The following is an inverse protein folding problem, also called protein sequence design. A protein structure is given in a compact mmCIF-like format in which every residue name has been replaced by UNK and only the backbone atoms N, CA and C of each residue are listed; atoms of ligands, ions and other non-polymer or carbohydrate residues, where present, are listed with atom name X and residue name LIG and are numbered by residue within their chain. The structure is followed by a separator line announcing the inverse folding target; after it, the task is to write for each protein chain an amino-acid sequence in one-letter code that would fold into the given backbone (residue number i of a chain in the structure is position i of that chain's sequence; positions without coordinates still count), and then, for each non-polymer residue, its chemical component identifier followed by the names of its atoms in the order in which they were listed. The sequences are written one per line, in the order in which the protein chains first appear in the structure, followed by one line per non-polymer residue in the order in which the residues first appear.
data_IF_741363768181
#
_entry.id   IF_741363768181
#
_cell.length_a   1.000
_cell.length_b   1.000
_cell.length_c   1.000
_cell.angle_alpha   90.00
_cell.angle_beta   90.00
_cell.angle_gamma   90.00
#
_symmetry.space_group_name_H-M   'P 1'
#
loop_
_entity.id
_entity.type
_entity.pdbx_description
1 polymer ?
#
# COMPACT_ATOMS: atom_id res chain seq x y z
N UNK A 1 43.26 57.26 -12.54
CA UNK A 1 42.62 55.99 -11.98
C UNK A 1 40.89 55.56 -12.03
N UNK A 2 40.06 56.94 -12.20
CA UNK A 2 38.73 56.85 -12.27
C UNK A 2 38.04 56.34 -13.64
N UNK A 3 39.02 56.92 -14.47
CA UNK A 3 39.22 56.65 -15.84
C UNK A 3 39.05 55.20 -16.48
N UNK A 4 40.12 54.65 -16.10
CA UNK A 4 40.24 52.99 -16.36
C UNK A 4 39.52 51.99 -16.18
N UNK A 5 38.80 52.55 -14.44
CA UNK A 5 37.91 51.83 -13.76
C UNK A 5 36.25 51.54 -14.52
N UNK A 6 36.33 53.02 -15.53
CA UNK A 6 34.49 53.20 -16.42
C UNK A 6 35.02 52.19 -17.27
N UNK A 7 36.30 52.64 -17.55
CA UNK A 7 36.33 51.83 -19.29
C UNK A 7 36.07 50.18 -19.25
N UNK A 8 36.67 49.78 -18.15
CA UNK A 8 36.98 48.15 -17.24
C UNK A 8 35.38 47.98 -17.15
N UNK A 9 34.51 49.08 -16.49
CA UNK A 9 32.91 48.28 -16.44
C UNK A 9 32.18 48.50 -17.59
N UNK A 10 32.44 49.45 -18.15
CA UNK A 10 31.52 49.20 -19.65
C UNK A 10 32.25 48.02 -20.61
N UNK A 11 33.61 47.79 -20.90
CA UNK A 11 33.94 46.40 -20.88
C UNK A 11 33.11 45.50 -20.53
N UNK A 12 32.90 44.95 -19.49
CA UNK A 12 32.43 44.17 -18.44
C UNK A 12 30.56 44.02 -18.87
N UNK A 13 29.82 45.42 -18.74
CA UNK A 13 28.90 45.16 -19.74
C UNK A 13 28.84 44.94 -20.63
N UNK A 14 29.59 45.65 -21.76
CA UNK A 14 29.50 45.13 -23.22
C UNK A 14 29.73 43.87 -23.56
N UNK A 15 30.71 43.05 -22.97
CA UNK A 15 30.46 41.33 -22.74
C UNK A 15 29.65 40.73 -22.47
N UNK A 16 28.89 41.26 -21.22
CA UNK A 16 27.86 40.58 -20.74
C UNK A 16 26.68 41.06 -21.24
N UNK A 17 26.38 41.74 -22.30
CA UNK A 17 25.50 42.27 -22.98
C UNK A 17 25.72 41.41 -24.18
N UNK A 18 26.58 40.85 -24.97
CA UNK A 18 27.17 40.18 -25.84
C UNK A 18 26.45 38.95 -25.73
N UNK A 19 27.02 38.06 -24.47
CA UNK A 19 27.06 37.14 -24.50
C UNK A 19 25.16 36.80 -24.44
N UNK A 20 24.34 37.69 -23.73
CA UNK A 20 23.06 37.63 -23.39
C UNK A 20 22.35 37.48 -24.33
N UNK A 21 22.49 38.80 -26.04
CA UNK A 21 22.67 38.62 -27.05
C UNK A 21 22.53 37.06 -28.03
N UNK A 22 24.06 36.46 -27.58
CA UNK A 22 24.20 35.16 -28.58
C UNK A 22 23.51 34.36 -27.71
N UNK A 23 23.03 33.94 -26.48
CA UNK A 23 22.16 33.11 -26.20
C UNK A 23 20.37 33.13 -26.09
N UNK A 24 20.10 34.37 -26.53
CA UNK A 24 18.63 35.00 -27.09
C UNK A 24 18.79 34.35 -28.58
N UNK A 25 20.22 34.37 -29.12
CA UNK A 25 19.74 33.76 -30.65
C UNK A 25 19.89 32.60 -30.56
N UNK A 26 21.10 31.81 -30.04
CA UNK A 26 21.09 30.12 -29.53
C UNK A 26 20.33 29.45 -29.37
N UNK A 27 20.01 29.94 -28.02
CA UNK A 27 19.22 28.67 -27.11
C UNK A 27 18.24 28.61 -28.00
N UNK A 28 17.46 29.04 -28.52
CA UNK A 28 15.74 28.80 -29.39
C UNK A 28 16.51 27.99 -30.67
N UNK A 29 17.48 28.43 -31.16
CA UNK A 29 18.16 27.21 -31.88
C UNK A 29 18.46 25.51 -31.53
N UNK A 30 19.08 25.72 -30.55
CA UNK A 30 19.37 24.24 -30.00
C UNK A 30 18.40 23.45 -29.28
N UNK A 31 17.26 24.78 -28.74
CA UNK A 31 15.75 23.69 -28.38
C UNK A 31 15.12 23.32 -29.72
N UNK A 32 15.22 24.03 -30.98
CA UNK A 32 14.45 23.16 -31.82
C UNK A 32 15.42 22.46 -32.78
N UNK A 33 16.50 22.37 -32.52
CA UNK A 33 17.19 21.00 -32.98
C UNK A 33 17.22 20.07 -32.24
N UNK A 34 17.04 20.05 -30.76
CA UNK A 34 17.43 18.72 -29.61
C UNK A 34 15.46 18.53 -30.53
N UNK A 35 14.65 19.24 -30.46
CA UNK A 35 13.26 18.74 -30.81
C UNK A 35 13.27 17.94 -32.12
N UNK A 36 13.62 18.34 -33.13
CA UNK A 36 13.67 18.16 -34.65
C UNK A 36 14.30 16.38 -34.93
N UNK A 37 15.40 16.22 -33.81
CA UNK A 37 16.20 14.91 -33.50
C UNK A 37 15.12 14.30 -33.01
N UNK A 38 14.31 14.35 -31.87
CA UNK A 38 13.13 13.69 -31.20
C UNK A 38 12.55 13.52 -31.81
N UNK A 39 11.53 14.14 -32.85
CA UNK A 39 10.75 13.58 -33.79
C UNK A 39 11.35 12.83 -34.90
N UNK A 40 12.42 12.85 -35.05
CA UNK A 40 12.89 12.03 -36.20
C UNK A 40 13.07 10.57 -35.63
N UNK A 41 13.54 10.28 -34.08
CA UNK A 41 13.55 9.31 -32.99
C UNK A 41 12.31 8.56 -32.75
N UNK A 42 11.52 9.70 -33.07
CA UNK A 42 10.20 9.14 -32.29
C UNK A 42 9.35 8.15 -33.91
N UNK A 43 9.96 8.94 -35.23
CA UNK A 43 9.32 8.14 -36.11
C UNK A 43 10.01 6.61 -36.39
N UNK A 44 11.34 6.37 -36.04
CA UNK A 44 11.83 5.54 -36.21
C UNK A 44 11.71 4.58 -34.56
N UNK A 45 10.49 4.65 -33.90
CA UNK A 45 10.55 4.03 -32.69
C UNK A 45 11.53 3.58 -31.84
N UNK A 46 12.71 4.59 -31.47
CA UNK A 46 14.04 4.85 -30.42
C UNK A 46 13.61 5.97 -29.60
N UNK A 47 12.31 5.76 -28.78
CA UNK A 47 12.17 6.29 -27.92
C UNK A 47 13.12 6.65 -27.07
N UNK A 48 13.68 5.77 -25.97
CA UNK A 48 14.73 5.69 -24.96
C UNK A 48 15.60 7.17 -25.39
N UNK A 49 16.25 7.20 -27.09
CA UNK A 49 17.31 8.71 -27.21
C UNK A 49 16.41 9.71 -27.57
N UNK A 50 14.99 9.68 -27.69
CA UNK A 50 14.39 10.51 -28.07
C UNK A 50 13.88 11.36 -26.98
N UNK A 51 13.43 10.76 -25.82
CA UNK A 51 13.52 11.22 -24.10
C UNK A 51 14.73 11.93 -23.64
N UNK A 52 16.25 11.34 -24.24
CA UNK A 52 17.35 11.96 -24.13
C UNK A 52 17.48 13.45 -24.62
N UNK A 53 17.18 13.49 -26.03
CA UNK A 53 16.77 14.53 -26.57
C UNK A 53 15.83 15.48 -26.35
N UNK A 54 14.53 15.39 -25.64
CA UNK A 54 13.59 16.54 -25.07
C UNK A 54 14.00 16.68 -23.77
N UNK A 55 14.88 16.10 -22.68
CA UNK A 55 15.59 16.75 -21.88
C UNK A 55 16.73 17.18 -22.15
N UNK A 56 17.22 17.29 -22.69
CA UNK A 56 18.03 18.47 -23.93
C UNK A 56 17.48 19.43 -23.64
N UNK A 57 16.50 19.71 -24.79
CA UNK A 57 15.59 21.02 -25.11
C UNK A 57 15.12 21.48 -23.68
N UNK A 58 14.65 20.39 -22.64
CA UNK A 58 13.98 21.06 -21.34
C UNK A 58 15.22 21.51 -20.37
N UNK A 59 16.80 21.39 -20.86
CA UNK A 59 17.95 22.04 -19.93
C UNK A 59 17.67 23.35 -20.20
N UNK A 60 17.16 24.38 -21.42
CA UNK A 60 17.05 25.41 -21.94
C UNK A 60 15.65 26.17 -21.73
N UNK A 61 14.77 24.92 -21.33
CA UNK A 61 13.10 25.38 -20.88
C UNK A 61 12.44 24.70 -20.12
N UNK A 62 12.92 24.63 -19.19
CA UNK A 62 12.41 23.61 -18.10
C UNK A 62 11.30 23.58 -17.65
N UNK A 63 10.30 24.44 -17.49
CA UNK A 63 8.79 24.53 -17.34
C UNK A 63 7.81 24.50 -18.48
N UNK A 64 8.77 23.99 -19.72
CA UNK A 64 7.60 23.59 -21.27
C UNK A 64 7.06 22.56 -20.69
N UNK A 65 5.51 22.77 -21.00
CA UNK A 65 4.83 21.90 -20.59
C UNK A 65 4.70 20.95 -21.48
N UNK A 66 4.75 21.51 -22.85
CA UNK A 66 4.36 20.74 -24.20
C UNK A 66 5.85 19.60 -24.47
N UNK A 67 6.60 20.25 -24.08
CA UNK A 67 8.38 19.41 -24.25
C UNK A 67 8.34 18.29 -23.27
N UNK A 68 7.74 18.60 -21.96
CA UNK A 68 7.52 17.33 -20.66
C UNK A 68 6.53 16.29 -21.34
N UNK A 69 5.28 16.70 -21.34
CA UNK A 69 4.37 15.81 -21.98
C UNK A 69 4.74 15.04 -23.43
N UNK A 70 5.58 15.53 -24.24
CA UNK A 70 5.59 14.59 -25.66
C UNK A 70 7.25 13.98 -24.45
N UNK A 71 8.01 14.07 -23.89
CA UNK A 71 8.64 13.50 -22.94
C UNK A 71 7.97 11.88 -22.16
N UNK A 72 7.29 12.45 -21.62
CA UNK A 72 5.95 11.61 -20.79
C UNK A 72 5.62 10.71 -22.12
N UNK A 73 4.82 10.76 -22.90
CA UNK A 73 4.36 9.78 -23.99
C UNK A 73 5.44 8.95 -24.53
N UNK A 74 7.07 8.86 -24.85
CA UNK A 74 7.91 8.33 -25.03
C UNK A 74 8.19 7.64 -23.64
N UNK A 75 7.89 8.07 -22.76
CA UNK A 75 8.56 7.14 -21.75
C UNK A 75 7.53 6.34 -21.49
N UNK A 76 5.81 6.35 -22.13
CA UNK A 76 4.82 5.79 -21.78
C UNK A 76 5.24 4.27 -23.24
N UNK A 77 5.59 4.84 -23.91
CA UNK A 77 5.58 4.59 -25.31
C UNK A 77 6.79 2.73 -25.61
N UNK A 78 7.99 3.31 -24.37
CA UNK A 78 8.65 2.10 -24.10
C UNK A 78 8.54 1.40 -22.94
N UNK A 79 7.45 1.22 -22.40
CA UNK A 79 7.08 0.59 -21.02
C UNK A 79 7.56 1.74 -19.41
N UNK A 80 8.38 2.41 -19.27
CA UNK A 80 8.49 3.27 -18.13
C UNK A 80 7.03 3.77 -17.50
N UNK A 81 6.24 3.18 -17.31
CA UNK A 81 5.43 3.70 -16.66
C UNK A 81 5.21 4.66 -15.53
N UNK A 82 6.08 4.35 -14.68
CA UNK A 82 6.76 5.15 -13.54
C UNK A 82 7.23 6.44 -13.72
N UNK A 83 8.10 6.53 -14.95
CA UNK A 83 8.23 7.98 -15.61
C UNK A 83 7.44 8.26 -15.85
N UNK A 84 6.35 7.96 -16.78
CA UNK A 84 5.33 8.84 -17.25
C UNK A 84 4.38 9.36 -16.20
N UNK A 85 4.16 8.46 -15.02
CA UNK A 85 3.05 9.10 -14.20
C UNK A 85 4.08 10.32 -13.26
N UNK A 86 5.00 10.49 -12.89
CA UNK A 86 5.82 11.22 -12.16
C UNK A 86 5.91 12.68 -13.01
N UNK A 87 6.36 12.19 -14.20
CA UNK A 87 6.63 13.63 -14.95
C UNK A 87 5.32 14.12 -15.24
N UNK A 88 4.17 13.24 -15.58
CA UNK A 88 2.67 14.05 -15.46
C UNK A 88 2.14 14.55 -14.37
N UNK A 89 2.72 13.92 -12.89
CA UNK A 89 1.92 14.33 -11.79
C UNK A 89 2.79 16.11 -11.84
N UNK A 90 4.42 16.00 -11.63
CA UNK A 90 5.33 17.18 -11.71
C UNK A 90 4.33 18.12 -12.71
N UNK A 91 4.60 18.28 -13.49
CA UNK A 91 3.90 19.10 -14.24
C UNK A 91 2.01 19.49 -13.75
N UNK A 92 1.36 18.20 -13.91
CA UNK A 92 0.13 19.17 -13.44
C UNK A 92 0.27 19.99 -11.99
N UNK A 93 1.20 19.37 -10.80
CA UNK A 93 1.56 20.44 -9.59
C UNK A 93 2.66 21.55 -9.90
N UNK A 94 3.33 21.66 -10.89
CA UNK A 94 3.83 22.70 -11.40
C UNK A 94 3.16 24.03 -12.09
N UNK A 95 2.31 23.42 -13.19
CA UNK A 95 1.56 24.01 -14.09
C UNK A 95 0.14 24.00 -13.88
N UNK A 96 -0.42 24.45 -12.60
CA UNK A 96 -2.27 24.13 -12.38
C UNK A 96 -3.10 24.93 -13.00
N UNK A 97 -3.09 25.57 -14.05
CA UNK A 97 -3.63 26.42 -14.93
C UNK A 97 -3.73 25.42 -16.20
N UNK A 98 -2.83 24.68 -16.67
CA UNK A 98 -2.95 23.82 -17.41
C UNK A 98 -3.32 22.53 -17.41
N UNK A 99 -4.36 22.02 -18.10
CA UNK A 99 -5.06 20.54 -18.05
C UNK A 99 -4.27 19.72 -18.32
N UNK A 100 -3.34 19.82 -19.43
CA UNK A 100 -3.16 18.36 -20.08
C UNK A 100 -2.66 17.59 -19.61
N UNK A 101 -1.73 17.53 -18.67
CA UNK A 101 -1.02 16.81 -18.04
C UNK A 101 -1.50 15.89 -16.90
N UNK A 102 -2.67 17.06 -16.48
CA UNK A 102 -3.87 15.95 -15.59
C UNK A 102 -4.65 15.28 -16.40
N UNK A 103 -5.05 15.62 -17.32
CA UNK A 103 -6.00 14.87 -18.16
C UNK A 103 -5.81 13.64 -19.16
N UNK A 104 -4.15 13.67 -18.99
CA UNK A 104 -3.67 12.85 -19.82
C UNK A 104 -3.27 11.55 -18.34
N UNK A 105 -2.79 12.13 -17.60
CA UNK A 105 -2.97 11.16 -16.11
C UNK A 105 -4.15 10.26 -16.01
N UNK A 106 -4.84 11.11 -15.84
CA UNK A 106 -6.52 10.32 -15.51
C UNK A 106 -6.88 9.61 -16.66
N UNK A 107 -6.98 9.88 -17.94
CA UNK A 107 -6.76 9.01 -18.98
C UNK A 107 -6.44 7.73 -18.84
N UNK A 108 -4.98 7.91 -18.55
CA UNK A 108 -4.00 6.86 -18.49
C UNK A 108 -4.69 5.66 -17.55
N UNK A 109 -5.21 6.42 -16.52
CA UNK A 109 -5.83 5.51 -14.98
C UNK A 109 -6.97 4.76 -15.40
N UNK A 110 -7.72 5.62 -16.26
CA UNK A 110 -9.23 4.64 -16.38
C UNK A 110 -8.21 3.45 -17.85
N UNK A 111 -7.72 4.05 -18.80
CA UNK A 111 -7.68 3.16 -19.97
C UNK A 111 -6.98 1.48 -19.38
N UNK A 112 -5.98 1.65 -17.87
CA UNK A 112 -5.62 0.52 -17.42
C UNK A 112 -6.26 -0.05 -15.92
N UNK A 113 -7.54 0.75 -16.10
CA UNK A 113 -8.75 0.26 -15.07
C UNK A 113 -8.03 0.06 -13.47
N UNK A 114 -7.68 1.93 -13.17
CA UNK A 114 -6.54 1.89 -12.18
C UNK A 114 -7.54 3.63 -11.31
N UNK A 115 -8.52 3.58 -11.59
CA UNK A 115 -9.64 4.68 -11.35
C UNK A 115 -9.26 4.87 -9.38
N UNK A 116 -9.18 3.68 -8.94
CA UNK A 116 -9.05 3.83 -7.62
C UNK A 116 -7.58 4.66 -7.18
N UNK A 117 -6.47 4.63 -8.32
CA UNK A 117 -5.56 5.41 -7.90
C UNK A 117 -5.37 6.67 -8.35
N UNK A 118 -5.95 6.59 -9.56
CA UNK A 118 -6.66 8.07 -10.19
C UNK A 118 -7.09 8.72 -8.85
N UNK A 119 -8.42 8.26 -8.16
CA UNK A 119 -8.85 8.96 -6.85
C UNK A 119 -8.36 9.09 -5.83
N UNK A 120 -7.26 8.34 -5.68
CA UNK A 120 -6.29 8.54 -4.47
C UNK A 120 -5.35 9.93 -4.64
N UNK A 121 -4.78 10.04 -5.60
CA UNK A 121 -3.93 11.39 -6.39
C UNK A 121 -5.01 12.39 -6.32
N UNK A 122 -5.98 12.46 -6.93
CA UNK A 122 -7.26 13.55 -6.89
C UNK A 122 -7.69 14.13 -5.81
N UNK A 123 -7.69 13.26 -5.44
CA UNK A 123 -7.77 13.67 -3.14
C UNK A 123 -6.62 14.21 -2.92
N UNK A 124 -5.78 13.89 -2.95
CA UNK A 124 -4.21 14.93 -2.26
C UNK A 124 -3.75 15.97 -3.03
N UNK A 125 -4.34 15.71 -4.66
CA UNK A 125 -3.77 16.82 -5.16
C UNK A 125 -4.77 18.09 -5.43
N UNK A 126 -6.14 17.36 -4.81
CA UNK A 126 -7.13 18.67 -4.78
C UNK A 126 -7.06 19.18 -3.41
N UNK A 127 -6.49 18.42 -2.49
CA UNK A 127 -6.16 18.60 -0.79
C UNK A 127 -5.22 20.29 -0.93
N UNK A 128 -4.27 20.07 -1.91
CA UNK A 128 -3.01 20.59 -1.93
C UNK A 128 -3.29 22.03 -3.27
N UNK A 129 -4.32 21.63 -3.87
CA UNK A 129 -4.64 23.17 -4.69
C UNK A 129 -6.23 22.85 -5.22
N UNK A 130 -6.81 23.63 -3.92
CA UNK A 130 -8.03 23.60 -3.81
C UNK A 130 -9.12 24.48 -4.87
N UNK A 131 -8.52 25.28 -5.42
CA UNK A 131 -8.60 26.16 -6.59
C UNK A 131 -8.98 25.52 -8.27
N UNK A 132 -8.53 23.96 -8.51
CA UNK A 132 -8.10 23.67 -9.60
C UNK A 132 -9.17 22.74 -10.20
N UNK A 133 -10.24 23.52 -10.85
CA UNK A 133 -11.59 22.69 -11.27
C UNK A 133 -11.53 21.82 -11.68
N UNK A 134 -10.24 21.55 -12.96
CA UNK A 134 -10.35 20.63 -13.35
C UNK A 134 -9.86 19.23 -12.53
N UNK A 135 -9.34 19.45 -11.53
CA UNK A 135 -9.11 18.47 -10.43
C UNK A 135 -10.47 17.99 -9.62
N UNK A 136 -11.00 18.81 -9.48
CA UNK A 136 -12.47 18.73 -9.11
C UNK A 136 -13.45 18.24 -9.48
N UNK A 137 -13.94 18.33 -10.97
CA UNK A 137 -14.00 17.54 -11.98
C UNK A 137 -14.00 16.51 -11.89
N UNK A 138 -12.23 15.74 -12.66
CA UNK A 138 -12.22 14.55 -12.28
C UNK A 138 -12.17 13.82 -11.37
N UNK A 139 -12.25 14.34 -10.14
CA UNK A 139 -12.21 13.45 -8.46
C UNK A 139 -13.67 13.05 -8.57
N UNK A 140 -15.00 13.69 -8.90
CA UNK A 140 -16.27 14.36 -8.94
C UNK A 140 -16.89 12.71 -10.24
N UNK A 141 -16.20 12.60 -11.31
CA UNK A 141 -16.20 12.05 -12.05
C UNK A 141 -15.99 10.85 -11.73
N UNK A 142 -14.55 10.39 -11.58
CA UNK A 142 -14.41 9.10 -10.76
C UNK A 142 -14.93 8.28 -9.21
N UNK A 143 -14.55 9.61 -8.44
CA UNK A 143 -15.45 9.54 -7.13
C UNK A 143 -16.55 8.28 -7.31
N UNK A 144 -17.53 8.23 -8.16
CA UNK A 144 -19.04 7.97 -7.97
C UNK A 144 -18.76 6.51 -8.93
N UNK A 145 -17.99 6.07 -9.57
CA UNK A 145 -17.45 5.08 -10.56
C UNK A 145 -17.11 3.70 -9.67
N UNK A 146 -17.81 2.50 -9.98
CA UNK A 146 -17.86 1.35 -10.21
C UNK A 146 -17.35 0.30 -11.33
N UNK A 147 -16.45 -0.12 -10.80
CA UNK A 147 -16.35 -1.03 -11.97
C UNK A 147 -16.91 -2.65 -11.54
N UNK A 148 -18.79 -3.20 -12.56
CA UNK A 148 -19.27 -4.40 -11.83
C UNK A 148 -17.91 -5.18 -12.26
N UNK A 149 -17.14 -6.05 -11.59
CA UNK A 149 -16.79 -7.14 -11.47
C UNK A 149 -17.31 -8.22 -11.78
N UNK A 150 -17.12 -9.14 -12.68
CA UNK A 150 -17.92 -10.44 -13.19
C UNK A 150 -16.85 -11.63 -12.02
N UNK A 151 -17.55 -11.65 -10.82
CA UNK A 151 -17.19 -12.79 -10.15
C UNK A 151 -17.06 -14.02 -10.50
N UNK A 152 -16.09 -14.41 -10.84
CA UNK A 152 -15.82 -15.91 -10.87
C UNK A 152 -15.78 -16.64 -9.87
N UNK A 153 -15.98 -16.23 -8.56
CA UNK A 153 -15.87 -17.06 -7.50
C UNK A 153 -16.97 -17.50 -6.63
N UNK A 154 -17.37 -17.89 -6.13
CA UNK A 154 -18.58 -18.67 -5.57
C UNK A 154 -18.87 -18.12 -4.06
N UNK A 155 -17.99 -18.07 -3.62
CA UNK A 155 -18.27 -16.83 -2.50
C UNK A 155 -16.73 -16.29 -2.22
N UNK A 156 -17.03 -15.26 -0.68
CA UNK A 156 -16.42 -13.85 -0.85
C UNK A 156 -16.26 -13.65 0.27
N UNK A 157 -15.26 -13.77 1.23
CA UNK A 157 -14.91 -13.76 2.38
C UNK A 157 -15.04 -11.89 2.83
N UNK A 158 -15.57 -11.30 3.99
CA UNK A 158 -15.25 -9.73 4.49
C UNK A 158 -14.23 -9.42 3.64
N UNK A 159 -14.02 -7.73 3.70
CA UNK A 159 -12.65 -7.48 3.04
C UNK A 159 -11.97 -7.17 4.94
N UNK A 160 -10.79 -7.77 4.52
CA UNK A 160 -9.70 -7.10 5.27
C UNK A 160 -8.55 -7.47 5.00
N UNK A 161 -8.05 -6.15 5.70
CA UNK A 161 -6.77 -5.36 4.89
C UNK A 161 -6.69 -5.11 3.57
N UNK A 162 -7.53 -4.91 2.87
CA UNK A 162 -7.50 -4.63 1.23
C UNK A 162 -7.69 -6.13 0.35
N UNK A 163 -8.04 -6.92 1.02
CA UNK A 163 -8.31 -8.16 0.48
C UNK A 163 -9.46 -9.01 0.47
N UNK A 164 -9.87 -9.74 0.02
CA UNK A 164 -10.75 -10.86 0.35
C UNK A 164 -10.42 -12.09 0.21
N UNK A 165 -10.77 -13.37 0.85
CA UNK A 165 -10.32 -14.47 0.57
C UNK A 165 -11.31 -15.42 -0.56
N UNK A 166 -11.17 -15.73 -1.70
CA UNK A 166 -12.20 -16.19 -2.64
C UNK A 166 -12.02 -17.14 -2.74
N UNK A 167 -13.25 -18.37 -2.65
CA UNK A 167 -13.66 -19.68 -2.67
C UNK A 167 -13.66 -20.33 -4.19
N UNK A 168 -13.15 -21.25 -5.26
CA UNK A 168 -14.07 -21.63 -6.49
C UNK A 168 -14.38 -23.20 -5.91
N UNK A 169 -16.11 -23.51 -5.89
CA UNK A 169 -16.67 -24.06 -4.94
C UNK A 169 -16.67 -25.97 -6.62
N UNK A 170 -16.30 -25.56 -7.38
CA UNK A 170 -16.17 -26.71 -8.24
C UNK A 170 -14.72 -27.25 -8.43
N UNK A 171 -13.94 -26.99 -7.69
CA UNK A 171 -12.44 -27.15 -7.63
C UNK A 171 -12.16 -27.31 -5.93
N UNK A 172 -12.93 -26.81 -5.32
CA UNK A 172 -13.15 -27.15 -3.31
C UNK A 172 -11.80 -25.93 -2.83
N UNK A 173 -11.50 -25.02 -4.02
CA UNK A 173 -10.01 -24.67 -3.60
C UNK A 173 -10.11 -22.77 -3.12
N UNK A 174 -9.74 -22.53 -2.25
CA UNK A 174 -9.31 -21.27 -1.89
C UNK A 174 -8.22 -20.44 -2.64
N UNK A 175 -8.48 -18.88 -2.83
CA UNK A 175 -7.60 -17.60 -3.34
C UNK A 175 -7.87 -16.52 -3.05
N UNK A 176 -7.44 -15.15 -3.03
CA UNK A 176 -7.42 -14.09 -2.74
C UNK A 176 -7.25 -12.99 -4.03
N UNK A 177 -8.67 -12.02 -3.44
CA UNK A 177 -8.40 -10.97 -4.27
C UNK A 177 -8.31 -9.46 -3.44
N UNK A 178 -7.77 -8.58 -4.39
CA UNK A 178 -7.93 -7.11 -3.42
C UNK A 178 -9.29 -6.52 -3.66
N UNK A 179 -9.84 -5.23 -3.04
CA UNK A 179 -10.83 -4.68 -3.32
C UNK A 179 -11.08 -4.30 -4.72
N UNK A 180 -10.16 -4.14 -5.58
CA UNK A 180 -10.23 -4.02 -6.73
C UNK A 180 -10.90 -5.01 -7.83
N UNK A 181 -10.62 -6.21 -7.18
CA UNK A 181 -11.03 -7.87 -7.39
C UNK A 181 -10.18 -8.05 -8.75
N UNK A 182 -8.46 -7.31 -8.41
CA UNK A 182 -7.27 -7.69 -8.77
C UNK A 182 -6.90 -9.23 -8.15
N UNK A 183 -6.79 -10.27 -8.96
CA UNK A 183 -6.10 -11.90 -8.12
C UNK A 183 -4.70 -11.32 -7.62
N UNK A 184 -4.75 -11.75 -6.51
CA UNK A 184 -3.47 -11.72 -5.45
C UNK A 184 -2.70 -13.00 -5.28
N UNK A 185 -3.99 -14.09 -5.36
CA UNK A 185 -3.47 -15.40 -4.89
C UNK A 185 -4.90 -15.91 -5.73
N UNK A 186 -4.31 -17.06 -6.90
CA UNK A 186 -4.93 -17.77 -7.10
C UNK A 186 -5.89 -19.00 -6.72
N UNK A 187 -7.16 -19.18 -6.96
CA UNK A 187 -7.67 -20.68 -6.13
C UNK A 187 -7.03 -21.85 -6.29
N UNK A 188 -5.86 -22.15 -5.44
CA UNK A 188 -5.24 -23.63 -5.57
C UNK A 188 -5.13 -24.19 -4.24
N UNK A 189 -5.33 -23.16 -2.88
CA UNK A 189 -4.85 -23.72 -2.05
C UNK A 189 -5.92 -24.43 -1.02
N UNK A 190 -5.77 -25.19 0.25
CA UNK A 190 -6.92 -26.11 0.91
C UNK A 190 -8.06 -25.37 1.49
N UNK A 191 -6.63 -24.61 2.00
CA UNK A 191 -7.40 -23.14 3.28
C UNK A 191 -6.93 -21.96 3.09
N UNK A 192 -7.50 -20.96 3.03
CA UNK A 192 -6.55 -19.55 3.36
C UNK A 192 -7.16 -18.69 4.11
N UNK A 193 -6.45 -17.98 4.69
CA UNK A 193 -6.93 -16.86 5.50
C UNK A 193 -6.04 -15.33 4.56
N UNK A 194 -7.21 -14.92 5.48
CA UNK A 194 -7.00 -13.28 4.88
C UNK A 194 -5.42 -12.70 5.06
N UNK A 195 -4.98 -11.53 4.05
CA UNK A 195 -3.57 -11.40 4.08
C UNK A 195 -3.71 -10.39 5.75
N UNK A 196 -2.99 -10.57 6.87
CA UNK A 196 -2.37 -9.96 7.73
C UNK A 196 -1.81 -8.53 7.76
N UNK A 197 -1.91 -7.51 8.42
CA UNK A 197 -1.33 -6.13 8.63
C UNK A 197 0.18 -6.67 8.06
N UNK A 198 0.78 -6.99 8.46
CA UNK A 198 2.55 -7.61 7.93
C UNK A 198 2.58 -8.02 6.07
N UNK A 199 0.95 -7.79 5.38
CA UNK A 199 0.95 -8.13 4.35
C UNK A 199 1.38 -9.53 3.90
N UNK A 200 0.79 -10.34 4.81
CA UNK A 200 0.67 -12.19 4.60
C UNK A 200 -0.29 -12.44 4.49
N UNK A 201 -0.56 -13.94 3.83
CA UNK A 201 -1.96 -14.69 3.89
C UNK A 201 -1.31 -16.03 4.07
N UNK A 202 -1.96 -16.75 5.66
CA UNK A 202 -1.59 -18.14 5.58
C UNK A 202 -2.27 -19.23 4.83
N UNK A 203 -1.73 -19.96 3.99
CA UNK A 203 -2.12 -20.80 3.40
C UNK A 203 -2.42 -22.31 3.83
N UNK A 204 -2.92 -23.28 3.52
CA UNK A 204 -2.71 -24.94 3.90
C UNK A 204 -2.63 -25.55 1.84
N UNK A 205 -1.70 -25.88 1.46
CA UNK A 205 -1.05 -26.09 0.44
C UNK A 205 -1.96 -27.98 -0.24
N UNK A 206 -1.85 -28.39 -1.52
CA UNK A 206 -2.33 -29.61 -1.30
C UNK A 206 -1.82 -30.86 -1.02
N UNK A 207 0.02 -30.31 -0.80
CA UNK A 207 0.68 -31.57 0.11
C UNK A 207 0.24 -31.34 1.48
N UNK A 208 -0.56 -30.75 2.45
CA UNK A 208 -1.01 -30.69 3.28
C UNK A 208 0.40 -30.07 4.08
N UNK A 209 0.79 -29.02 3.75
CA UNK A 209 2.21 -28.07 4.22
C UNK A 209 1.70 -26.63 4.24
N UNK A 210 1.90 -25.83 5.20
CA UNK A 210 1.46 -24.67 5.71
C UNK A 210 2.61 -23.79 4.79
N UNK A 211 1.68 -22.53 4.50
CA UNK A 211 2.99 -21.72 4.01
C UNK A 211 2.37 -20.05 4.33
N UNK A 212 2.88 -19.12 4.24
CA UNK A 212 2.76 -17.38 4.21
C UNK A 212 2.89 -17.18 2.85
N UNK A 213 1.80 -16.61 2.39
CA UNK A 213 1.84 -15.76 0.99
C UNK A 213 2.33 -14.45 0.96
N UNK A 214 3.25 -13.90 -0.04
CA UNK A 214 3.00 -12.44 -0.36
C UNK A 214 1.99 -11.64 -0.84
N UNK A 215 1.62 -10.42 -1.00
CA UNK A 215 0.77 -9.91 -1.48
C UNK A 215 0.64 -9.64 -2.95
N UNK A 216 2.31 -10.52 -3.52
CA UNK A 216 2.26 -10.83 -4.82
C UNK A 216 1.68 -12.47 -5.26
N UNK A 217 1.43 -12.81 -4.56
CA UNK A 217 0.57 -14.55 -4.16
C UNK A 217 2.06 -15.62 -3.87
N UNK A 218 3.49 -15.26 -3.72
CA UNK A 218 4.33 -16.34 -3.52
C UNK A 218 4.18 -16.21 -2.41
N UNK A 219 4.82 -18.06 -2.04
CA UNK A 219 5.15 -18.29 -0.78
C UNK A 219 6.76 -17.58 -0.34
N UNK A 220 7.02 -16.94 1.00
CA UNK A 220 7.77 -16.28 1.37
C UNK A 220 8.58 -17.34 2.34
N UNK A 221 7.48 -17.60 3.22
CA UNK A 221 7.80 -18.31 4.92
C UNK A 221 7.10 -19.33 4.77
N UNK A 222 7.85 -20.39 5.42
CA UNK A 222 6.91 -21.99 5.53
C UNK A 222 7.88 -22.21 6.92
N UNK A 223 6.80 -22.60 7.92
CA UNK A 223 7.12 -23.05 9.48
C UNK A 223 8.02 -24.76 9.03
N UNK A 224 8.43 -25.52 9.96
CA UNK A 224 8.78 -26.15 9.55
C UNK A 224 7.50 -27.61 9.74
N UNK A 225 8.01 -28.92 10.00
CA UNK A 225 6.88 -30.10 9.80
C UNK A 225 6.45 -29.86 11.63
N UNK A 226 5.45 -30.28 12.13
CA UNK A 226 5.15 -30.85 13.50
C UNK A 226 4.47 -29.54 14.27
N UNK A 227 3.83 -28.20 13.50
CA UNK A 227 2.91 -27.28 14.08
C UNK A 227 1.58 -28.11 13.19
N UNK A 228 0.35 -27.77 14.29
CA UNK A 228 -1.14 -28.52 13.57
C UNK A 228 -2.13 -27.47 13.98
N UNK A 229 -1.66 -26.40 13.97
CA UNK A 229 -2.37 -24.99 14.18
C UNK A 229 -1.67 -23.94 14.08
N UNK A 230 -1.72 -23.25 13.07
CA UNK A 230 -1.15 -21.95 13.11
C UNK A 230 -1.75 -20.50 12.43
N UNK A 231 -1.62 -19.36 13.32
CA UNK A 231 -1.94 -18.04 12.92
C UNK A 231 -1.82 -17.51 12.39
N UNK A 232 -2.12 -15.88 12.14
CA UNK A 232 -1.96 -14.51 11.48
C UNK A 232 0.24 -14.71 11.46
N UNK A 233 0.61 -14.13 10.70
CA UNK A 233 1.96 -13.52 10.64
C UNK A 233 1.24 -12.19 10.88
N UNK A 234 1.03 -11.42 11.67
CA UNK A 234 1.24 -10.38 12.49
C UNK A 234 2.34 -9.88 13.75
N UNK A 235 2.46 -8.46 13.70
CA UNK A 235 3.72 -7.94 14.72
C UNK A 235 5.10 -8.76 14.52
N UNK A 236 5.39 -9.50 13.09
CA UNK A 236 6.04 -10.20 13.54
C UNK A 236 6.30 -11.60 14.12
N UNK A 237 4.72 -12.41 14.63
CA UNK A 237 4.71 -12.94 15.10
C UNK A 237 3.71 -14.34 14.83
N UNK A 238 3.54 -15.36 14.86
CA UNK A 238 3.02 -16.27 14.47
C UNK A 238 2.58 -16.60 15.27
N UNK A 239 1.39 -17.13 15.90
CA UNK A 239 0.89 -17.91 17.26
C UNK A 239 0.67 -19.48 16.46
N UNK A 240 1.51 -20.59 16.87
CA UNK A 240 1.69 -21.97 16.45
C UNK A 240 1.30 -22.99 17.76
N UNK A 241 0.72 -23.48 17.37
CA UNK A 241 0.49 -25.31 18.20
C UNK A 241 1.36 -26.62 17.53
N UNK A 242 1.99 -27.14 18.32
CA UNK A 242 3.14 -27.67 18.61
C UNK A 242 2.90 -29.00 19.69
N UNK A 243 2.54 -30.19 19.56
CA UNK A 243 2.49 -31.51 20.68
C UNK A 243 0.77 -30.43 21.67
N UNK A 244 0.29 -29.59 21.48
CA UNK A 244 -1.11 -29.47 21.66
C UNK A 244 -0.34 -28.77 22.69
N UNK A 245 0.06 -27.68 22.56
CA UNK A 245 0.49 -26.33 23.17
C UNK A 245 0.73 -25.06 22.01
N UNK A 246 0.51 -24.15 22.34
CA UNK A 246 0.50 -22.75 21.64
C UNK A 246 1.68 -22.23 21.97
N UNK A 247 2.89 -21.46 21.20
CA UNK A 247 3.92 -20.74 21.65
C UNK A 247 3.68 -20.06 20.12
N UNK A 248 4.46 -18.56 20.37
CA UNK A 248 4.83 -18.00 19.44
C UNK A 248 5.62 -18.34 18.41
N UNK A 249 6.20 -18.62 16.83
CA UNK A 249 7.55 -18.65 16.13
C UNK A 249 7.84 -16.72 15.90
N UNK A 250 8.94 -16.73 15.58
CA UNK A 250 8.91 -14.93 14.69
C UNK A 250 8.69 -15.19 13.41
N UNK A 251 9.03 -13.75 12.78
CA UNK A 251 8.79 -14.32 11.06
C UNK A 251 9.65 -14.95 10.17
N UNK A 252 10.59 -15.32 10.82
CA UNK A 252 11.68 -15.94 10.25
C UNK A 252 11.17 -17.63 10.44
N UNK A 253 10.01 -18.19 11.29
CA UNK A 253 9.78 -19.33 11.81
C UNK A 253 10.07 -20.19 12.61
N UNK A 254 11.60 -19.46 13.16
CA UNK A 254 11.97 -19.95 14.39
C UNK A 254 10.82 -19.67 15.81
N UNK A 255 11.06 -21.01 17.05
CA UNK A 255 10.34 -20.62 17.76
C UNK A 255 11.12 -19.27 18.96
N UNK A 256 10.33 -18.51 19.07
CA UNK A 256 9.98 -17.33 19.99
C UNK A 256 9.96 -17.36 21.10
N UNK A 257 9.18 -18.35 21.89
CA UNK A 257 8.45 -18.65 23.43
C UNK A 257 8.38 -19.77 23.75
N UNK A 258 8.45 -20.52 24.78
CA UNK A 258 8.11 -21.95 25.01
C UNK A 258 6.57 -22.05 24.29
N UNK A 259 6.25 -23.39 24.16
CA UNK A 259 5.55 -23.49 23.61
C UNK A 259 4.36 -24.45 24.95
N UNK A 260 3.92 -23.53 26.25
CA UNK A 260 3.37 -23.95 27.23
C UNK A 260 1.62 -23.61 27.66
N UNK A 261 0.89 -22.64 26.38
CA UNK A 261 -0.19 -22.17 26.69
C UNK A 261 -1.26 -23.37 26.08
N UNK A 262 -2.36 -23.25 26.61
CA UNK A 262 -3.68 -24.15 26.16
C UNK A 262 -4.25 -23.72 24.96
N UNK A 263 -4.54 -22.13 25.07
CA UNK A 263 -4.79 -20.91 23.18
C UNK A 263 -4.23 -19.80 23.36
N UNK A 264 -4.10 -19.37 22.49
CA UNK A 264 -3.36 -18.29 21.72
C UNK A 264 -3.76 -17.32 20.88
N UNK A 265 -3.99 -16.23 20.92
CA UNK A 265 -4.23 -15.22 20.22
C UNK A 265 -3.37 -14.69 19.17
N UNK A 266 -3.68 -14.51 17.81
CA UNK A 266 -2.97 -13.38 17.23
C UNK A 266 -2.32 -12.43 18.00
N UNK A 267 -1.57 -12.05 17.56
CA UNK A 267 -0.79 -10.60 17.81
C UNK A 267 -1.63 -9.63 17.32
N UNK A 268 -1.80 -8.66 17.87
CA UNK A 268 -2.20 -7.35 17.19
C UNK A 268 -1.43 -5.99 18.57
N UNK A 269 -1.12 -4.98 17.69
CA UNK A 269 -0.76 -3.91 18.34
C UNK A 269 0.34 -4.33 19.33
N UNK A 270 0.81 -4.80 19.64
CA UNK A 270 2.27 -6.05 19.73
C UNK A 270 1.74 -6.74 20.89
N UNK A 271 0.32 -7.17 21.28
CA UNK A 271 -0.65 -7.49 22.18
C UNK A 271 -1.12 -9.14 21.64
N UNK A 272 -1.57 -9.64 22.43
CA UNK A 272 -2.28 -11.12 22.38
C UNK A 272 -2.88 -11.26 23.70
N UNK A 273 -3.68 -12.25 23.70
CA UNK A 273 -3.96 -12.99 24.56
C UNK A 273 -3.58 -15.04 24.73
N UNK A 274 -3.74 -15.17 26.02
CA UNK A 274 -3.09 -16.63 26.42
C UNK A 274 -3.77 -16.90 27.27
N UNK A 275 -4.00 -18.56 27.06
CA UNK A 275 -4.72 -19.51 28.12
C UNK A 275 -3.67 -20.10 28.49
N UNK A 276 -3.84 -20.09 30.34
CA UNK A 276 -3.32 -21.40 30.95
C UNK A 276 -4.23 -21.53 32.09
N UNK A 277 -4.09 -23.39 32.28
CA UNK A 277 -4.76 -23.36 33.42
C UNK A 277 -6.47 -22.89 33.47
N UNK A 278 -7.06 -23.35 32.28
CA UNK A 278 -8.39 -22.78 31.69
C UNK A 278 -8.64 -21.14 32.46
N UNK A 279 -7.66 -20.19 32.46
CA UNK A 279 -8.09 -18.83 32.32
C UNK A 279 -6.40 -18.09 31.77
N UNK A 280 -7.89 -16.95 31.17
CA UNK A 280 -6.75 -15.84 29.94
C UNK A 280 -5.91 -15.08 30.71
N UNK A 281 -4.90 -14.07 30.36
CA UNK A 281 -4.17 -13.49 30.59
C UNK A 281 -3.95 -12.78 29.36
N UNK A 282 -3.74 -11.01 29.08
CA UNK A 282 -3.27 -10.38 28.26
C UNK A 282 -1.77 -10.41 28.19
N UNK A 283 -0.77 -10.71 27.13
CA UNK A 283 0.38 -10.96 27.23
C UNK A 283 0.99 -9.36 25.81
N UNK A 284 2.08 -9.63 26.14
CA UNK A 284 3.02 -8.94 24.40
C UNK A 284 3.26 -10.09 24.01
N UNK A 285 3.95 -9.79 22.46
CA UNK A 285 4.60 -10.30 21.45
C UNK A 285 5.68 -11.48 22.12
N UNK A 286 6.22 -11.08 23.18
CA UNK A 286 7.25 -11.94 23.34
C UNK A 286 6.90 -12.94 24.70
N UNK A 287 5.35 -13.35 24.98
CA UNK A 287 4.82 -13.76 26.16
C UNK A 287 4.94 -13.51 27.09
N UNK A 288 5.52 -12.13 27.70
CA UNK A 288 5.55 -12.03 28.64
C UNK A 288 4.02 -10.82 29.29
N UNK A 289 3.37 -11.85 29.99
CA UNK A 289 2.68 -11.38 31.28
C UNK A 289 1.66 -9.67 31.21
N UNK A 290 1.19 -9.16 30.73
CA UNK A 290 0.76 -7.79 31.14
C UNK A 290 -0.30 -8.29 32.11
N UNK A 291 -1.08 -8.70 32.44
CA UNK A 291 -2.37 -9.39 33.43
C UNK A 291 -2.12 -10.37 33.87
N UNK A 292 -2.60 -10.71 35.32
CA UNK A 292 -2.43 -12.06 35.72
C UNK A 292 -3.22 -13.26 34.86
N UNK A 293 -3.87 -14.57 35.18
CA UNK A 293 -4.74 -15.59 34.14
C UNK A 293 -5.80 -15.70 35.14
N UNK A 294 -6.37 -14.29 34.92
CA UNK A 294 -8.23 -14.69 35.91
C UNK A 294 -9.12 -14.00 34.78
N UNK A 295 -9.49 -14.16 33.32
CA UNK A 295 -10.30 -14.11 32.79
C UNK A 295 -10.74 -15.03 32.38
N UNK A 296 -12.29 -15.70 32.02
CA UNK A 296 -12.82 -16.93 31.61
C UNK A 296 -12.65 -17.28 30.24
N UNK A 297 -12.54 -15.77 29.53
CA UNK A 297 -12.72 -15.75 27.75
C UNK A 297 -11.92 -14.62 27.51
N UNK A 298 -11.97 -14.97 26.46
CA UNK A 298 -11.52 -12.94 25.47
C UNK A 298 -11.79 -13.40 24.38
N UNK A 299 -12.88 -12.39 24.12
CA UNK A 299 -13.43 -12.35 22.51
C UNK A 299 -12.47 -11.92 21.57
N UNK A 300 -13.00 -12.94 20.83
CA UNK A 300 -11.57 -12.90 19.13
C UNK A 300 -12.57 -12.53 17.86
N UNK A 301 -12.12 -11.97 17.08
CA UNK A 301 -12.42 -12.03 16.10
C UNK A 301 -12.05 -13.81 14.92
N UNK A 302 -12.91 -13.97 13.52
CA UNK A 302 -12.76 -14.95 13.34
C UNK A 302 -10.88 -15.55 12.69
N UNK A 303 -10.04 -14.77 12.74
CA UNK A 303 -8.98 -14.24 12.53
C UNK A 303 -7.98 -14.64 13.59
N UNK A 304 -8.93 -14.72 14.87
CA UNK A 304 -8.01 -15.18 16.16
C UNK A 304 -7.15 -13.47 16.72
N UNK A 305 -8.11 -12.23 16.18
CA UNK A 305 -7.38 -11.29 16.88
C UNK A 305 -8.78 -10.63 18.39
N UNK A 306 -7.75 -10.57 19.22
CA UNK A 306 -8.52 -9.89 20.61
C UNK A 306 -8.37 -8.77 21.03
N UNK A 307 -7.43 -7.71 20.34
CA UNK A 307 -7.28 -6.17 20.54
C UNK A 307 -7.93 -5.32 19.53
N UNK A 308 -8.25 -4.44 19.80
CA UNK A 308 -8.37 -3.17 19.04
C UNK A 308 -7.60 -1.77 19.32
N UNK A 309 -6.73 -1.05 19.10
CA UNK A 309 -5.91 0.02 19.68
C UNK A 309 -5.74 0.28 21.35
N UNK A 310 -5.27 -1.57 21.79
CA UNK A 310 -4.83 -2.04 22.95
C UNK A 310 -5.90 -2.25 23.89
N UNK A 311 -6.43 -2.28 23.85
CA UNK A 311 -8.11 -2.58 25.10
C UNK A 311 -8.92 -4.34 23.82
N UNK A 312 -9.22 -4.75 24.96
CA UNK A 312 -9.92 -6.08 25.13
C UNK A 312 -11.00 -6.12 25.22
N UNK A 313 -11.86 -7.25 24.89
CA UNK A 313 -13.15 -7.60 25.44
C UNK A 313 -12.99 -9.05 26.40
N UNK A 314 -12.95 -8.99 27.81
CA UNK A 314 -12.93 -9.88 28.11
C UNK A 314 -14.17 -10.52 29.43
N UNK A 315 -14.09 -11.66 29.61
CA UNK A 315 -14.94 -12.50 30.15
C UNK A 315 -14.17 -12.34 31.67
N UNK A 316 -15.80 -12.07 32.98
CA UNK A 316 -15.37 -12.74 33.99
C UNK A 316 -16.85 -13.04 34.55
N UNK A 317 -16.59 -14.22 34.97
CA UNK A 317 -17.70 -14.99 35.64
C UNK A 317 -18.59 -14.87 34.21
N UNK A 318 -20.10 -13.66 34.73
CA UNK A 318 -20.94 -14.12 33.82
C UNK A 318 -21.30 -12.55 32.78
N UNK A 319 -20.21 -12.02 32.89
CA UNK A 319 -19.87 -10.59 32.39
C UNK A 319 -18.57 -10.67 31.29
N UNK A 320 -19.01 -9.67 30.04
CA UNK A 320 -18.18 -8.95 29.53
C UNK A 320 -17.77 -7.61 30.30
N UNK A 321 -16.33 -7.40 29.80
CA UNK A 321 -16.11 -6.04 30.21
C UNK A 321 -14.73 -5.97 29.70
N UNK A 322 -14.90 -4.40 29.04
CA UNK A 322 -14.20 -4.30 28.13
C UNK A 322 -12.72 -3.61 29.14
N UNK A 323 -11.38 -3.83 28.83
CA UNK A 323 -10.55 -4.01 29.72
C UNK A 323 -9.12 -3.24 28.94
N UNK A 324 -7.94 -2.16 29.34
CA UNK A 324 -7.13 -2.13 28.48
C UNK A 324 -5.74 -3.20 28.96
N UNK A 325 -4.87 -2.90 28.10
CA UNK A 325 -3.75 -3.99 27.95
C UNK A 325 -3.05 -4.30 29.41
N UNK A 326 -3.32 -3.27 30.53
CA UNK A 326 -3.32 -3.49 31.63
C UNK A 326 -4.05 -4.07 32.97
N UNK A 327 -5.15 -4.71 32.09
CA UNK A 327 -6.47 -5.08 32.62
C UNK A 327 -6.94 -4.29 33.56
N UNK A 328 -7.14 -2.88 33.44
CA UNK A 328 -7.85 -1.86 33.37
C UNK A 328 -9.17 -1.54 33.11
N UNK A 329 -10.27 -1.69 33.98
CA UNK A 329 -11.43 -1.70 32.94
C UNK A 329 -11.67 -0.35 32.53
N UNK A 330 -11.68 -0.20 30.92
CA UNK A 330 -12.29 1.12 30.23
C UNK A 330 -13.81 1.42 30.11
N UNK A 331 -14.50 2.33 31.18
CA UNK A 331 -15.54 2.44 31.90
C UNK A 331 -16.41 2.01 32.92
N UNK A 332 -17.59 1.88 33.10
CA UNK A 332 -18.15 0.77 34.27
C UNK A 332 -19.27 -0.24 33.60
N UNK A 333 -19.42 0.06 32.15
CA UNK A 333 -20.75 -0.71 31.91
C UNK A 333 -19.85 -2.54 31.85
N UNK A 334 -20.54 -3.21 31.69
CA UNK A 334 -20.59 -5.09 31.73
C UNK A 334 -21.88 -5.35 31.07
N UNK A 335 -21.35 -6.78 30.14
CA UNK A 335 -22.20 -7.38 28.96
C UNK A 335 -22.57 -8.34 29.29
N UNK A 336 -23.73 -8.76 28.75
CA UNK A 336 -23.98 -10.01 28.75
C UNK A 336 -23.95 -10.85 27.84
N UNK A 337 -23.16 -10.12 26.85
CA UNK A 337 -23.17 -11.10 25.32
C UNK A 337 -21.92 -9.92 24.62
N UNK A 338 -20.74 -10.24 24.12
CA UNK A 338 -19.91 -9.53 23.14
C UNK A 338 -19.77 -9.89 22.04
N UNK A 339 -19.47 -9.26 21.12
CA UNK A 339 -18.65 -9.45 19.48
C UNK A 339 -16.86 -9.09 19.47
N UNK A 340 -16.13 -9.35 19.45
CA UNK A 340 -15.09 -8.93 18.17
C UNK A 340 -14.88 -7.63 18.03
N UNK A 341 -14.27 -7.06 18.73
CA UNK A 341 -13.77 -5.71 17.81
C UNK A 341 -13.75 -5.64 16.16
N UNK A 342 -15.06 -4.45 15.55
CA UNK A 342 -14.40 -4.67 14.22
C UNK A 342 -13.53 -3.75 13.79
N UNK A 343 -12.78 -3.33 12.43
CA UNK A 343 -11.44 -2.59 12.60
C UNK A 343 -11.54 -1.40 12.84
N UNK A 344 -12.62 -0.54 12.71
CA UNK A 344 -13.07 0.48 13.01
C UNK A 344 -13.35 0.65 14.29
N UNK A 345 -13.48 0.17 15.09
CA UNK A 345 -13.36 0.03 16.82
C UNK A 345 -15.06 -0.52 17.37
N UNK A 346 -15.84 -0.82 16.85
CA UNK A 346 -17.30 -0.93 17.02
C UNK A 346 -17.13 -2.57 17.67
N UNK A 347 -17.74 -2.67 18.61
CA UNK A 347 -17.84 -4.42 19.35
C UNK A 347 -19.50 -4.33 19.56
#
# INVERSE_FOLDING_TARGET
MKRNVILGLVGLLAVSWLAAVNDMVSIPKKIKEHIAKAEVLEEKQIYVDAVDEYQGALEYEPDDVELSMKMAEDYLAYGENKKFISTCQKVAEENQKDTMALDTLMKYYQDNKQEDRAVKYLKTFTKNYPKNENAQKWLKELQGTYTRLFCKYDQLSAIYNDSMVVYDEINNLYGAVDASGRELAACQYKEMHPYSEDGYALVLRDNDTYAYLDRDGLARKAPDEGYTDLGLLNDDRVPACKDGKYGFLDDTMEEKTDFSWEALSSVSNRLAAAEKDGKWAIINRNGKTKTDYIYDDVVMDENGICSNQKVFIVKEGESYHIVSSKGKNVGEETFDNAKAFTRDGYA
#
